data_IF_170479268285
#
_entry.id   IF_170479268285
#
_cell.length_a   1.000
_cell.length_b   1.000
_cell.length_c   1.000
_cell.angle_alpha   90.00
_cell.angle_beta   90.00
_cell.angle_gamma   90.00
#
_symmetry.space_group_name_H-M   'P 1'
#
loop_
_entity.id
_entity.type
_entity.pdbx_description
1 polymer ?
#
# COMPACT_ATOMS: atom_id res chain seq x y z
N UNK A 1 -16.84 -32.01 -10.88
CA UNK A 1 -15.32 -31.17 -11.07
C UNK A 1 -14.75 -31.25 -9.81
N UNK A 2 -13.46 -31.39 -10.20
CA UNK A 2 -13.28 -32.38 -8.52
C UNK A 2 -12.61 -31.39 -7.44
N UNK A 3 -12.43 -31.49 -6.52
CA UNK A 3 -12.62 -30.41 -5.10
C UNK A 3 -10.84 -29.41 -5.49
N UNK A 4 -10.00 -30.22 -5.83
CA UNK A 4 -8.84 -29.84 -6.09
C UNK A 4 -8.93 -28.59 -6.76
N UNK A 5 -9.29 -28.58 -8.41
CA UNK A 5 -10.14 -27.30 -9.17
C UNK A 5 -10.12 -26.24 -8.84
N UNK A 6 -11.74 -26.82 -8.10
CA UNK A 6 -12.08 -25.49 -7.24
C UNK A 6 -11.39 -24.91 -6.40
N UNK A 7 -10.48 -25.81 -5.41
CA UNK A 7 -9.62 -25.06 -4.60
C UNK A 7 -8.36 -24.41 -5.20
N UNK A 8 -7.94 -24.71 -6.34
CA UNK A 8 -6.88 -23.63 -7.16
C UNK A 8 -7.96 -22.46 -7.80
N UNK A 9 -8.90 -21.96 -7.87
CA UNK A 9 -9.07 -21.36 -8.85
C UNK A 9 -9.84 -20.35 -7.29
N UNK A 10 -10.32 -20.96 -6.58
CA UNK A 10 -10.60 -20.35 -5.31
C UNK A 10 -8.87 -19.12 -5.24
N UNK A 11 -7.82 -20.01 -4.45
CA UNK A 11 -6.46 -19.45 -4.50
C UNK A 11 -6.22 -18.28 -5.32
N UNK A 12 -6.57 -18.51 -7.15
CA UNK A 12 -5.65 -17.67 -8.07
C UNK A 12 -6.34 -16.45 -7.65
N UNK A 13 -7.74 -16.78 -7.58
CA UNK A 13 -9.05 -14.97 -7.21
C UNK A 13 -8.73 -14.35 -6.24
N UNK A 14 -8.46 -14.89 -5.10
CA UNK A 14 -7.86 -14.68 -3.56
C UNK A 14 -6.70 -13.91 -4.21
N UNK A 15 -6.01 -14.59 -4.76
CA UNK A 15 -4.12 -13.69 -5.00
C UNK A 15 -4.49 -12.56 -6.22
N UNK A 16 -5.27 -12.83 -7.42
CA UNK A 16 -5.98 -11.87 -8.24
C UNK A 16 -6.55 -10.46 -7.73
N UNK A 17 -7.27 -10.82 -6.58
CA UNK A 17 -8.24 -9.71 -5.78
C UNK A 17 -7.31 -9.00 -5.00
N UNK A 18 -6.43 -9.36 -4.36
CA UNK A 18 -5.00 -8.78 -3.52
C UNK A 18 -3.97 -7.98 -3.97
N UNK A 19 -3.70 -8.62 -4.94
CA UNK A 19 -2.69 -7.80 -6.03
C UNK A 19 -3.33 -6.55 -6.38
N UNK A 20 -5.00 -6.82 -6.86
CA UNK A 20 -5.46 -5.48 -7.02
C UNK A 20 -5.96 -4.42 -6.17
N UNK A 21 -5.87 -4.65 -4.96
CA UNK A 21 -6.15 -4.02 -3.82
C UNK A 21 -4.80 -3.47 -3.43
N UNK A 22 -4.09 -4.13 -3.45
CA UNK A 22 -2.34 -3.64 -3.48
C UNK A 22 -2.38 -2.44 -3.79
N UNK A 23 -1.96 -2.47 -5.72
CA UNK A 23 -2.50 -1.24 -6.26
C UNK A 23 -2.99 -0.12 -6.13
N UNK A 24 -4.21 -0.55 -5.93
CA UNK A 24 -4.96 0.58 -5.78
C UNK A 24 -4.78 1.86 -4.26
N UNK A 25 -3.88 0.51 -3.62
CA UNK A 25 -3.71 0.74 -2.04
C UNK A 25 -2.44 2.05 -2.18
N UNK A 26 -1.26 1.19 -2.94
CA UNK A 26 -0.20 2.81 -3.74
C UNK A 26 -0.90 3.38 -4.11
N UNK A 27 -1.93 3.86 -5.71
CA UNK A 27 -2.20 4.89 -5.79
C UNK A 27 -2.54 5.74 -4.63
N UNK A 28 -3.78 5.43 -3.88
CA UNK A 28 -4.25 6.47 -3.19
C UNK A 28 -2.83 6.68 -2.02
N UNK A 29 -1.99 5.95 -1.76
CA UNK A 29 -0.71 6.86 -0.86
C UNK A 29 -0.16 7.61 -1.57
N UNK A 30 0.01 7.38 -2.82
CA UNK A 30 0.81 8.02 -4.04
C UNK A 30 0.17 9.73 -3.77
N UNK A 31 -0.98 9.61 -4.16
CA UNK A 31 -2.13 10.87 -4.44
C UNK A 31 -1.84 11.25 -2.77
N UNK A 32 -2.08 10.94 -1.47
CA UNK A 32 -1.67 11.39 -0.08
C UNK A 32 -0.36 11.98 -0.08
N UNK A 33 0.86 11.35 -0.59
CA UNK A 33 1.96 11.92 -0.13
C UNK A 33 1.92 13.14 -1.16
N UNK A 34 1.59 13.03 -2.30
CA UNK A 34 1.42 14.91 -3.13
C UNK A 34 0.87 15.54 -2.32
N UNK A 35 0.43 15.49 -1.77
CA UNK A 35 -1.13 16.26 -0.84
C UNK A 35 -0.07 16.73 0.03
N UNK A 36 -0.11 15.93 0.74
CA UNK A 36 0.97 16.39 2.47
C UNK A 36 2.47 17.36 1.68
N UNK A 37 2.98 16.84 0.47
CA UNK A 37 4.39 17.67 0.48
C UNK A 37 4.06 18.87 -0.37
N UNK A 38 2.47 19.42 -0.64
CA UNK A 38 2.59 20.80 -0.79
C UNK A 38 2.16 21.40 0.63
N UNK A 39 2.13 21.20 1.98
CA UNK A 39 1.83 21.60 2.98
C UNK A 39 3.22 22.31 3.47
N UNK A 40 3.28 23.17 4.06
CA UNK A 40 4.36 24.20 4.74
C UNK A 40 4.76 23.30 6.24
N UNK A 41 5.44 22.00 6.24
CA UNK A 41 6.36 20.89 6.84
C UNK A 41 7.57 21.65 7.76
N UNK A 42 7.41 21.26 8.66
CA UNK A 42 9.23 21.52 9.13
C UNK A 42 9.92 20.41 8.36
N UNK A 43 11.51 20.29 8.03
CA UNK A 43 12.27 19.50 7.66
C UNK A 43 12.94 17.82 7.88
N UNK A 44 11.88 17.94 9.37
CA UNK A 44 12.19 16.79 10.19
C UNK A 44 10.42 15.82 9.51
N UNK A 45 9.92 16.38 9.17
CA UNK A 45 8.82 15.74 8.92
C UNK A 45 8.96 15.82 7.07
N UNK A 46 9.32 16.39 6.95
CA UNK A 46 9.71 16.47 5.13
C UNK A 46 10.32 15.40 5.17
N UNK A 47 11.52 14.84 5.57
CA UNK A 47 12.83 13.90 5.57
C UNK A 47 11.87 12.36 6.09
N UNK A 48 10.48 12.72 7.24
CA UNK A 48 10.28 11.08 7.61
C UNK A 48 9.32 10.70 6.44
N UNK A 49 8.04 11.95 6.27
CA UNK A 49 7.42 11.82 4.87
C UNK A 49 7.93 11.05 3.72
N UNK A 50 9.25 11.42 3.34
CA UNK A 50 10.31 11.15 1.94
C UNK A 50 10.56 9.48 1.86
N UNK A 51 11.29 9.43 3.31
CA UNK A 51 11.70 7.84 3.77
C UNK A 51 10.86 7.01 3.79
N UNK A 52 9.58 7.79 5.21
CA UNK A 52 8.67 5.89 4.82
C UNK A 52 8.11 5.85 2.97
N UNK A 53 7.43 7.00 2.71
CA UNK A 53 6.88 6.61 1.46
C UNK A 53 7.79 5.84 0.72
N UNK A 54 9.42 6.04 0.42
CA UNK A 54 9.90 5.39 -0.41
C UNK A 54 10.15 3.65 -0.22
N UNK A 55 9.84 3.48 1.44
CA UNK A 55 10.46 2.23 2.15
C UNK A 55 8.98 1.38 1.64
N UNK A 56 8.07 2.55 1.67
CA UNK A 56 6.50 1.65 1.66
C UNK A 56 6.04 1.25 -0.15
N UNK A 57 6.91 1.93 -0.72
CA UNK A 57 6.63 2.22 -2.49
C UNK A 57 7.33 0.43 -3.19
N UNK A 58 8.50 0.71 -2.17
CA UNK A 58 9.78 -0.53 -2.19
C UNK A 58 9.21 -1.69 -1.96
N UNK A 59 8.92 -1.96 -0.64
CA UNK A 59 7.91 -3.49 -0.22
C UNK A 59 6.76 -3.36 -1.42
N UNK A 60 6.10 -2.34 -1.61
CA UNK A 60 5.18 -2.51 -2.89
C UNK A 60 5.51 -2.84 -3.70
N UNK A 61 6.00 -3.01 -4.32
CA UNK A 61 6.48 -2.99 -6.16
C UNK A 61 7.25 -4.53 -5.64
N UNK A 62 7.99 -5.29 -4.25
CA UNK A 62 8.10 -6.35 -4.20
C UNK A 62 7.20 -7.39 -4.16
N UNK A 63 6.89 -6.91 -3.30
CA UNK A 63 5.06 -8.07 -3.16
C UNK A 63 4.32 -8.14 -4.39
N UNK A 64 4.07 -6.80 -5.39
CA UNK A 64 2.96 -7.17 -6.16
C UNK A 64 3.98 -8.55 -7.63
N UNK A 65 5.30 -8.74 -7.43
CA UNK A 65 5.93 -9.35 -8.23
C UNK A 65 5.99 -10.55 -7.73
N UNK A 66 5.51 -11.51 -6.07
CA UNK A 66 5.48 -12.13 -5.45
C UNK A 66 4.20 -13.00 -6.21
N UNK A 67 4.11 -13.88 -5.18
CA UNK A 67 2.57 -14.80 -5.80
C UNK A 67 2.33 -15.35 -4.04
N UNK A 68 2.65 -14.65 -3.21
CA UNK A 68 2.93 -14.57 -1.71
C UNK A 68 1.09 -13.89 -1.47
N UNK A 69 0.01 -13.98 -0.86
CA UNK A 69 -1.16 -13.20 -0.44
C UNK A 69 -0.19 -12.63 0.99
N UNK A 70 0.42 -13.73 1.83
CA UNK A 70 0.01 -12.62 3.01
C UNK A 70 1.30 -11.72 3.08
N UNK A 71 1.88 -11.75 2.07
CA UNK A 71 3.06 -10.51 1.84
C UNK A 71 2.49 -9.12 1.56
N UNK A 72 1.40 -9.76 -0.19
CA UNK A 72 0.76 -8.31 -0.35
C UNK A 72 -0.14 -7.79 0.45
N UNK A 73 -1.10 -8.98 1.72
CA UNK A 73 -1.79 -8.36 2.48
C UNK A 73 -1.10 -7.57 3.75
N UNK A 74 -0.11 -7.74 4.07
CA UNK A 74 0.58 -7.08 4.79
C UNK A 74 1.21 -5.64 4.24
N UNK A 75 1.77 -5.44 2.95
CA UNK A 75 2.51 -4.44 2.65
C UNK A 75 1.00 -3.29 2.08
N UNK A 76 0.09 -4.03 1.48
CA UNK A 76 -1.46 -3.21 1.95
C UNK A 76 -1.77 -2.70 3.18
N UNK A 77 -1.58 -3.18 4.27
CA UNK A 77 -2.09 -2.83 5.58
C UNK A 77 -0.97 -1.35 5.92
N UNK A 78 -0.09 -1.89 5.93
CA UNK A 78 1.21 -0.72 5.74
C UNK A 78 1.06 0.25 5.16
N UNK A 79 0.88 0.28 3.89
CA UNK A 79 0.38 1.47 2.93
C UNK A 79 -0.42 2.38 3.53
N UNK A 80 -1.81 1.31 4.04
CA UNK A 80 -2.88 2.17 4.20
C UNK A 80 -3.01 2.70 5.74
N UNK A 81 -2.27 2.07 6.63
CA UNK A 81 -1.70 2.84 7.97
C UNK A 81 -1.06 4.07 7.49
N UNK A 82 0.11 3.79 6.73
CA UNK A 82 0.66 4.92 6.45
C UNK A 82 0.09 6.23 5.90
N UNK A 83 -0.69 5.90 4.61
CA UNK A 83 -1.39 6.69 4.41
C UNK A 83 -2.92 7.26 5.25
N UNK A 84 -3.30 6.81 6.00
CA UNK A 84 -3.80 7.34 7.07
C UNK A 84 -3.23 8.66 8.22
N UNK A 85 -1.64 8.54 8.71
CA UNK A 85 -1.01 9.01 8.94
C UNK A 85 -0.99 10.36 7.74
N UNK A 86 -0.47 10.17 7.09
CA UNK A 86 -0.90 11.50 6.07
C UNK A 86 -2.08 12.20 5.92
N UNK A 87 -3.01 11.17 5.85
CA UNK A 87 -4.43 12.09 5.53
C UNK A 87 -4.35 12.67 7.01
N UNK A 88 -3.64 12.64 8.25
CA UNK A 88 -4.16 13.07 9.56
C UNK A 88 -3.18 14.49 9.66
N UNK A 89 -1.92 14.39 9.35
CA UNK A 89 -1.05 15.61 8.82
C UNK A 89 -1.65 17.16 8.16
N UNK A 90 -2.48 16.05 6.90
CA UNK A 90 -2.89 17.27 5.75
C UNK A 90 -4.76 17.71 6.48
N UNK A 91 -5.23 17.09 7.89
CA UNK A 91 -6.56 18.21 8.48
C UNK A 91 -5.99 19.34 9.13
N UNK A 92 -6.61 20.67 8.72
CA UNK A 92 -6.05 21.79 9.53
C UNK A 92 -6.89 21.45 10.73
N UNK A 93 -5.48 22.07 12.05
CA UNK A 93 -5.84 22.43 13.07
C UNK A 93 -7.01 23.62 13.56
#
# INVERSE_FOLDING_TARGET
MSTEENVRQIVANELSVSRAVCQETLKKMQIHYELVMKLSLSPAEINWVKNEFADHTAMAEICLEEEDIQELKRATTCMSLYTTKLHQLAKPN
#
